data_IF_457726069468
#
_entry.id   IF_457726069468
#
_cell.length_a   1.000
_cell.length_b   1.000
_cell.length_c   1.000
_cell.angle_alpha   90.00
_cell.angle_beta   90.00
_cell.angle_gamma   90.00
#
_symmetry.space_group_name_H-M   'P 1'
#
loop_
_entity.id
_entity.type
_entity.pdbx_description
1 polymer ?
#
# COMPACT_ATOMS: atom_id res chain seq x y z
N UNK A 1 2.60 3.52 -3.22
CA UNK A 1 1.93 4.31 -4.62
C UNK A 1 0.41 4.74 -3.70
N UNK A 2 0.04 6.27 -3.40
CA UNK A 2 -1.30 6.62 -3.12
C UNK A 2 -1.51 7.29 -4.01
N UNK A 3 -0.86 8.33 -4.14
CA UNK A 3 -1.54 9.50 -5.19
C UNK A 3 -0.68 9.11 -6.53
N UNK A 4 -0.82 9.77 -7.53
CA UNK A 4 -0.32 9.30 -8.64
C UNK A 4 0.96 10.76 -8.77
N UNK A 5 2.51 10.34 -9.11
CA UNK A 5 3.27 11.44 -9.60
C UNK A 5 3.36 12.36 -10.79
N UNK A 6 3.54 13.55 -11.30
CA UNK A 6 3.34 13.90 -11.71
C UNK A 6 4.79 13.48 -12.77
N UNK A 7 5.37 13.34 -14.01
CA UNK A 7 6.13 12.75 -14.42
C UNK A 7 7.39 13.76 -14.20
N UNK A 8 7.27 15.10 -14.62
CA UNK A 8 8.17 16.16 -14.31
C UNK A 8 8.73 16.31 -12.62
N UNK A 9 7.99 15.56 -12.20
CA UNK A 9 8.67 15.22 -10.75
C UNK A 9 9.55 13.89 -10.05
N UNK A 10 9.42 13.11 -10.85
CA UNK A 10 10.35 12.12 -10.66
C UNK A 10 11.59 11.80 -11.13
N UNK A 11 12.38 11.95 -9.84
CA UNK A 11 14.16 11.77 -9.83
C UNK A 11 14.53 10.67 -10.82
N UNK A 12 15.77 10.61 -11.53
CA UNK A 12 16.62 9.57 -12.04
C UNK A 12 16.61 8.39 -10.75
N UNK A 13 16.77 8.74 -9.79
CA UNK A 13 17.06 7.92 -8.22
C UNK A 13 15.91 7.41 -7.54
N UNK A 14 14.65 7.61 -7.54
CA UNK A 14 13.03 7.76 -7.15
C UNK A 14 13.09 6.23 -6.90
N UNK A 15 12.73 5.35 -6.39
CA UNK A 15 12.20 4.13 -5.99
C UNK A 15 10.18 4.22 -5.38
N UNK A 16 9.47 3.98 -6.53
CA UNK A 16 8.29 3.52 -6.21
C UNK A 16 8.27 2.76 -5.48
N UNK A 17 7.59 2.87 -4.16
CA UNK A 17 7.40 1.21 -3.83
C UNK A 17 5.60 0.60 -3.86
N UNK A 18 5.35 -0.25 -4.04
CA UNK A 18 3.35 -0.11 -4.29
C UNK A 18 2.86 -0.23 -2.98
N UNK A 19 1.67 -0.38 -2.26
CA UNK A 19 0.99 0.11 -1.26
C UNK A 19 -0.19 -1.07 -1.41
N UNK A 20 -0.23 -1.66 -3.06
CA UNK A 20 -1.45 -2.25 -3.55
C UNK A 20 -1.68 -3.76 -2.65
N UNK A 21 -0.41 -4.40 -2.33
CA UNK A 21 -0.62 -5.70 -1.23
C UNK A 21 -1.50 -5.50 -0.01
N UNK A 22 -1.08 -4.29 0.22
CA UNK A 22 -1.39 -3.87 1.49
C UNK A 22 -2.99 -3.38 1.79
N UNK A 23 -3.11 -2.46 0.70
CA UNK A 23 -4.29 -2.27 0.77
C UNK A 23 -5.59 -3.37 0.33
N UNK A 24 -5.07 -4.49 -0.54
CA UNK A 24 -6.00 -5.53 -1.12
C UNK A 24 -6.08 -6.35 0.23
N UNK A 25 -5.15 -6.39 1.21
CA UNK A 25 -5.45 -7.30 2.36
C UNK A 25 -6.19 -6.76 3.29
N UNK A 26 -6.24 -5.58 3.46
CA UNK A 26 -6.64 -4.41 4.38
C UNK A 26 -8.52 -4.79 3.88
N UNK A 27 -8.56 -4.83 2.72
CA UNK A 27 -9.95 -5.02 2.04
C UNK A 27 -10.58 -6.27 2.75
N UNK A 28 -9.69 -6.89 2.47
CA UNK A 28 -10.18 -8.54 2.57
C UNK A 28 -10.54 -9.07 4.11
N UNK A 29 -9.57 -8.57 4.94
CA UNK A 29 -9.72 -8.53 6.30
C UNK A 29 -10.87 -8.17 7.00
N UNK A 30 -11.13 -6.81 6.43
CA UNK A 30 -12.21 -5.98 6.75
C UNK A 30 -13.42 -6.61 6.41
N UNK A 31 -13.76 -7.10 4.88
CA UNK A 31 -14.79 -7.67 4.39
C UNK A 31 -15.13 -9.29 5.35
N UNK A 32 -13.83 -9.87 5.82
CA UNK A 32 -14.20 -11.01 6.50
C UNK A 32 -14.20 -10.42 8.08
N UNK A 33 -14.32 -9.94 8.75
CA UNK A 33 -14.06 -9.38 10.30
C UNK A 33 -13.24 -9.76 11.02
N UNK A 34 -12.06 -9.94 10.03
CA UNK A 34 -10.75 -10.54 10.90
C UNK A 34 -9.35 -8.99 11.53
N UNK A 35 -9.28 -8.95 11.87
CA UNK A 35 -8.01 -7.68 13.02
C UNK A 35 -7.21 -7.33 11.69
N UNK A 36 -7.12 -6.23 11.01
CA UNK A 36 -6.44 -5.38 10.48
C UNK A 36 -4.66 -5.31 11.13
N UNK A 37 -5.03 -5.00 12.66
CA UNK A 37 -3.89 -4.59 13.12
C UNK A 37 -2.78 -5.78 13.38
N UNK A 38 -3.56 -7.10 13.21
CA UNK A 38 -2.37 -8.25 13.25
C UNK A 38 -1.51 -8.54 11.54
N UNK A 39 -2.08 -8.10 10.99
CA UNK A 39 -1.19 -7.95 9.55
C UNK A 39 -0.35 -6.77 9.37
N UNK A 40 -0.60 -5.87 9.93
CA UNK A 40 0.39 -4.39 10.00
C UNK A 40 1.57 -4.51 10.96
N UNK A 41 1.78 -5.87 11.75
CA UNK A 41 2.66 -5.91 13.01
C UNK A 41 3.83 -6.71 11.65
N UNK A 42 3.36 -7.75 10.74
CA UNK A 42 4.33 -8.54 9.88
C UNK A 42 4.45 -7.59 8.89
N UNK A 43 3.99 -6.10 8.60
CA UNK A 43 3.97 -5.43 6.82
C UNK A 43 4.97 -4.51 6.58
#
# INVERSE_FOLDING_TARGET
>A
DTVPIPPEKLLPNFRVLSVAPLLAETIDRTHEGRSVGEYLKDA
#
